data_IF_306278614356
#
_entry.id   IF_306278614356
#
_cell.length_a   1.000
_cell.length_b   1.000
_cell.length_c   1.000
_cell.angle_alpha   90.00
_cell.angle_beta   90.00
_cell.angle_gamma   90.00
#
_symmetry.space_group_name_H-M   'P 1'
#
loop_
_entity.id
_entity.type
_entity.pdbx_description
1 polymer ?
#
# COMPACT_ATOMS: atom_id res chain seq x y z
N UNK A 1 -10.78 19.47 -24.75
CA UNK A 1 -9.71 18.89 -24.99
C UNK A 1 -8.78 18.93 -23.60
N UNK A 2 -9.03 18.07 -22.75
CA UNK A 2 -8.37 17.87 -21.59
C UNK A 2 -6.82 17.25 -21.97
N UNK A 3 -6.18 18.37 -21.65
CA UNK A 3 -4.65 18.13 -21.18
C UNK A 3 -4.56 17.34 -20.37
N UNK A 4 -4.06 16.02 -20.79
CA UNK A 4 -3.98 15.15 -18.95
C UNK A 4 -2.51 15.67 -18.30
N UNK A 5 -2.49 16.02 -17.66
CA UNK A 5 -1.52 15.99 -16.84
C UNK A 5 -0.93 14.83 -16.48
N UNK A 6 0.36 14.65 -16.65
CA UNK A 6 1.38 13.45 -16.33
C UNK A 6 1.39 13.20 -14.49
N UNK A 7 0.38 13.28 -13.84
CA UNK A 7 0.49 13.32 -12.41
C UNK A 7 0.97 11.86 -12.48
N UNK A 8 0.86 10.56 -12.65
CA UNK A 8 1.70 9.66 -12.11
C UNK A 8 3.23 9.66 -12.70
N UNK A 9 3.56 10.65 -13.57
CA UNK A 9 5.33 10.15 -14.14
C UNK A 9 5.78 11.22 -12.74
N UNK A 10 4.86 12.31 -12.49
CA UNK A 10 5.35 13.00 -10.87
C UNK A 10 5.50 12.27 -9.82
N UNK A 11 4.62 11.58 -9.75
CA UNK A 11 4.58 10.79 -8.81
C UNK A 11 5.64 9.45 -8.25
N UNK A 12 5.69 8.81 -9.32
CA UNK A 12 6.98 8.00 -9.50
C UNK A 12 7.95 8.13 -8.82
N UNK A 13 8.55 9.75 -10.19
CA UNK A 13 9.88 10.46 -9.50
C UNK A 13 10.11 11.04 -8.28
N UNK A 14 9.14 11.19 -7.53
CA UNK A 14 9.29 11.39 -6.18
C UNK A 14 9.28 10.37 -5.20
N UNK A 15 9.02 9.53 -5.98
CA UNK A 15 9.05 7.70 -5.04
C UNK A 15 10.67 7.52 -5.31
N UNK A 16 11.05 7.57 -6.31
CA UNK A 16 12.33 7.00 -6.99
C UNK A 16 13.14 8.17 -6.39
N UNK A 17 12.96 9.41 -5.78
CA UNK A 17 13.67 10.36 -5.45
C UNK A 17 14.64 11.10 -6.44
N UNK A 18 13.68 10.62 -7.77
CA UNK A 18 14.76 10.68 -9.34
C UNK A 18 14.27 12.47 -9.90
N UNK A 19 15.01 13.35 -9.80
CA UNK A 19 15.25 14.41 -10.53
C UNK A 19 14.77 14.56 -12.19
N UNK A 20 13.95 15.56 -12.39
CA UNK A 20 13.68 15.84 -14.15
C UNK A 20 15.02 15.35 -15.06
N UNK A 21 16.28 15.65 -14.22
CA UNK A 21 17.68 15.96 -14.88
C UNK A 21 18.26 14.52 -15.09
N UNK A 22 18.02 13.79 -13.95
CA UNK A 22 18.74 11.99 -13.37
C UNK A 22 17.43 11.32 -14.76
N UNK A 23 16.05 11.58 -15.11
CA UNK A 23 15.48 10.74 -15.38
C UNK A 23 16.14 11.38 -17.12
N UNK A 24 16.32 12.71 -17.72
CA UNK A 24 16.76 12.96 -19.08
C UNK A 24 18.09 12.15 -19.36
N UNK A 25 18.88 12.36 -18.24
CA UNK A 25 20.31 11.48 -18.58
C UNK A 25 20.02 10.27 -18.56
N UNK A 26 19.21 9.53 -17.67
CA UNK A 26 19.24 8.39 -18.14
C UNK A 26 18.15 7.46 -19.53
N UNK A 27 17.07 8.71 -19.77
CA UNK A 27 16.54 8.01 -21.08
C UNK A 27 17.46 8.74 -22.32
N UNK A 28 18.50 9.45 -21.89
CA UNK A 28 19.44 10.12 -23.15
C UNK A 28 18.63 11.05 -24.19
N UNK A 29 17.65 12.08 -23.51
CA UNK A 29 16.80 13.05 -24.26
C UNK A 29 16.65 14.68 -23.37
N UNK A 30 16.63 15.49 -24.11
CA UNK A 30 16.71 16.49 -23.97
C UNK A 30 16.10 16.97 -22.27
N UNK A 31 16.09 17.54 -21.30
CA UNK A 31 15.67 17.73 -20.51
C UNK A 31 14.13 18.89 -20.82
N UNK A 32 14.27 19.89 -21.20
CA UNK A 32 12.74 20.19 -22.04
C UNK A 32 11.80 19.45 -22.26
N UNK A 33 12.01 18.02 -22.79
CA UNK A 33 11.04 16.95 -23.13
C UNK A 33 10.39 16.45 -21.75
N UNK A 34 11.39 16.28 -20.79
CA UNK A 34 10.68 15.83 -19.62
C UNK A 34 9.94 16.59 -19.09
N UNK A 35 10.32 18.25 -18.76
CA UNK A 35 10.03 19.20 -18.29
C UNK A 35 8.36 19.30 -18.97
N UNK A 36 8.09 19.03 -19.95
CA UNK A 36 6.67 19.34 -20.99
C UNK A 36 5.86 18.24 -20.73
N UNK A 37 6.14 16.73 -20.27
CA UNK A 37 5.72 16.14 -19.75
C UNK A 37 5.26 16.32 -18.56
N UNK A 38 6.34 16.21 -17.65
CA UNK A 38 6.10 16.65 -15.99
C UNK A 38 4.81 17.77 -15.61
N UNK A 39 4.95 18.42 -16.55
CA UNK A 39 3.85 19.66 -16.09
C UNK A 39 2.73 19.38 -16.91
N UNK A 40 2.55 18.34 -17.99
CA UNK A 40 1.12 18.21 -18.59
C UNK A 40 1.26 19.06 -20.13
N UNK A 41 1.97 19.57 -20.38
CA UNK A 41 2.53 20.66 -21.97
C UNK A 41 2.10 19.74 -23.27
N UNK A 42 2.41 18.58 -22.50
CA UNK A 42 2.20 17.72 -23.53
C UNK A 42 2.46 16.23 -22.95
N UNK A 43 1.76 15.69 -24.27
CA UNK A 43 1.84 14.13 -23.75
C UNK A 43 3.08 12.96 -24.06
N UNK A 44 3.27 11.92 -23.30
CA UNK A 44 4.48 11.51 -23.14
C UNK A 44 4.15 10.77 -24.56
N UNK A 45 5.05 10.91 -25.42
CA UNK A 45 5.14 9.76 -26.96
C UNK A 45 4.96 7.95 -26.58
N UNK A 46 4.32 7.08 -27.50
CA UNK A 46 4.06 5.95 -26.84
C UNK A 46 5.86 5.19 -26.89
N UNK A 47 6.88 5.20 -27.48
CA UNK A 47 7.82 5.14 -27.41
C UNK A 47 8.56 5.09 -26.32
N UNK A 48 8.30 6.67 -25.66
CA UNK A 48 9.12 6.67 -24.22
C UNK A 48 8.49 6.13 -23.24
N UNK A 49 6.66 5.95 -23.41
CA UNK A 49 6.49 5.63 -22.14
C UNK A 49 6.79 4.14 -21.83
N UNK A 50 7.41 3.32 -23.23
CA UNK A 50 7.98 1.75 -23.65
C UNK A 50 9.31 1.74 -22.34
N UNK A 51 10.02 2.68 -22.73
CA UNK A 51 11.44 3.30 -22.14
C UNK A 51 11.18 3.24 -20.84
N UNK A 52 10.47 4.19 -20.41
CA UNK A 52 9.70 4.15 -19.47
C UNK A 52 9.32 3.30 -18.38
N UNK A 53 8.84 2.51 -19.01
CA UNK A 53 8.08 1.14 -18.18
C UNK A 53 9.14 0.46 -18.00
N UNK A 54 10.15 -0.28 -18.90
CA UNK A 54 11.84 -0.54 -19.45
C UNK A 54 12.56 -0.04 -17.75
N UNK A 55 12.69 1.35 -18.01
CA UNK A 55 13.69 1.91 -16.89
C UNK A 55 13.29 1.32 -15.19
N UNK A 56 11.92 1.90 -15.49
CA UNK A 56 11.39 1.44 -13.93
C UNK A 56 10.60 0.26 -13.91
N UNK A 57 10.73 -1.02 -14.56
CA UNK A 57 9.73 -1.74 -14.43
C UNK A 57 8.54 -1.81 -14.08
N UNK A 58 7.38 -0.65 -14.69
CA UNK A 58 6.41 -0.31 -14.23
C UNK A 58 5.55 -0.75 -15.86
N UNK A 59 4.21 -0.57 -15.45
CA UNK A 59 3.13 -0.76 -16.47
C UNK A 59 3.14 0.86 -17.36
N UNK A 60 2.86 0.88 -18.54
CA UNK A 60 3.44 2.06 -19.32
C UNK A 60 2.25 3.16 -18.90
N UNK A 61 1.01 2.42 -18.39
CA UNK A 61 -0.04 3.54 -18.18
C UNK A 61 0.01 4.26 -17.04
N UNK A 62 0.89 3.53 -16.23
CA UNK A 62 1.19 4.29 -14.50
C UNK A 62 1.39 5.85 -14.58
N UNK A 63 2.52 6.19 -16.11
CA UNK A 63 2.98 6.95 -16.32
C UNK A 63 2.11 7.98 -16.64
N UNK A 64 0.82 7.92 -17.34
CA UNK A 64 -0.03 8.79 -18.07
C UNK A 64 -1.47 9.10 -17.61
N UNK A 65 -1.40 8.39 -16.31
CA UNK A 65 -2.52 8.58 -15.10
C UNK A 65 -2.37 8.92 -13.95
N UNK A 66 -3.39 9.68 -13.21
CA UNK A 66 -3.33 9.40 -11.78
C UNK A 66 -3.64 8.17 -11.24
N UNK A 67 -2.54 7.86 -9.97
CA UNK A 67 -2.31 6.53 -9.63
C UNK A 67 -3.28 6.37 -8.62
N UNK A 68 -3.81 5.10 -8.53
CA UNK A 68 -4.80 4.63 -6.48
C UNK A 68 -3.83 4.39 -5.55
N UNK A 69 -4.15 4.55 -4.52
CA UNK A 69 -3.47 4.19 -3.89
C UNK A 69 -3.05 2.56 -3.52
N UNK A 70 -3.44 1.95 -4.10
CA UNK A 70 -2.89 0.65 -4.91
C UNK A 70 -2.03 0.39 -5.75
N UNK A 71 -1.66 1.34 -6.87
CA UNK A 71 -0.89 2.23 -7.53
C UNK A 71 0.29 2.19 -7.06
N UNK A 72 0.20 3.15 -5.93
CA UNK A 72 1.37 4.11 -5.32
C UNK A 72 2.20 2.78 -4.92
N UNK A 73 1.68 1.96 -3.94
CA UNK A 73 2.07 0.83 -2.79
C UNK A 73 3.05 0.24 -3.77
N UNK A 74 2.26 -0.36 -5.00
CA UNK A 74 3.03 -1.46 -6.37
C UNK A 74 4.15 -0.66 -6.77
N UNK A 75 4.32 1.17 -6.86
CA UNK A 75 5.15 1.74 -7.23
C UNK A 75 6.10 1.42 -6.39
N UNK A 76 6.36 1.83 -5.21
CA UNK A 76 6.87 1.31 -3.98
C UNK A 76 7.78 -0.12 -3.98
N UNK A 77 6.62 -0.84 -3.95
CA UNK A 77 7.03 -2.80 -4.06
C UNK A 77 7.95 -2.77 -5.01
N UNK A 78 7.98 -2.36 -5.96
CA UNK A 78 8.91 -2.33 -7.42
C UNK A 78 9.97 -1.54 -7.64
N UNK A 79 10.14 -0.61 -6.83
CA UNK A 79 11.55 0.30 -6.54
C UNK A 79 11.78 -0.26 -5.23
N UNK A 80 11.89 -0.93 -4.81
CA UNK A 80 12.63 -2.26 -3.59
C UNK A 80 12.96 -3.28 -4.41
N UNK A 81 12.32 -4.09 -5.24
CA UNK A 81 12.85 -4.92 -5.78
C UNK A 81 13.68 -4.73 -6.62
N UNK A 82 13.75 -3.71 -7.45
CA UNK A 82 15.17 -2.76 -8.41
C UNK A 82 16.21 -2.83 -7.38
N UNK A 83 16.01 -2.24 -5.85
CA UNK A 83 17.25 -2.01 -5.61
C UNK A 83 17.77 -2.82 -4.85
N UNK A 84 16.99 -4.00 -4.69
CA UNK A 84 17.35 -5.83 -3.53
C UNK A 84 18.44 -6.04 -5.15
N UNK A 85 17.67 -6.42 -6.29
CA UNK A 85 18.48 -6.20 -7.47
C UNK A 85 19.91 -5.99 -8.01
N UNK A 86 20.02 -4.35 -8.05
CA UNK A 86 20.78 -3.75 -7.87
C UNK A 86 21.99 -3.85 -6.71
N UNK A 87 21.30 -3.99 -5.52
CA UNK A 87 22.76 -4.19 -4.29
C UNK A 87 22.94 -5.64 -3.69
N UNK A 88 22.41 -6.70 -4.59
CA UNK A 88 22.14 -8.19 -4.46
C UNK A 88 23.97 -8.50 -5.10
N UNK A 89 24.61 -9.09 -4.31
CA UNK A 89 25.96 -9.84 -4.77
C UNK A 89 26.32 -11.02 -4.58
N UNK A 90 26.82 -12.11 -5.19
CA UNK A 90 26.96 -13.18 -5.13
C UNK A 90 28.49 -12.87 -4.06
N UNK A 91 28.96 -14.12 -3.18
CA UNK A 91 30.19 -14.56 -2.81
C UNK A 91 30.64 -15.78 -2.59
N UNK A 92 31.69 -16.29 -2.96
CA UNK A 92 32.00 -17.75 -2.24
C UNK A 92 32.63 -17.90 -1.40
N UNK A 93 31.83 -18.84 -0.24
CA UNK A 93 33.01 -19.36 0.81
C UNK A 93 33.53 -20.89 -0.01
N UNK A 94 34.45 -21.04 1.18
CA UNK A 94 34.81 -22.47 1.18
C UNK A 94 34.52 -22.96 2.28
N UNK A 95 33.71 -24.28 2.45
CA UNK A 95 33.51 -24.88 3.49
C UNK A 95 34.07 -26.23 3.98
N UNK A 96 34.35 -26.53 5.27
CA UNK A 96 34.92 -27.71 5.42
C UNK A 96 33.55 -28.68 5.46
N UNK A 97 33.68 -29.96 4.51
CA UNK A 97 33.26 -30.79 4.74
C UNK A 97 33.50 -32.24 6.14
N UNK A 98 32.75 -33.03 6.26
CA UNK A 98 32.88 -33.97 7.50
C UNK A 98 33.89 -34.47 7.37
N UNK A 99 34.59 -34.88 5.82
CA UNK A 99 35.66 -35.53 5.78
C UNK A 99 36.96 -34.71 5.44
N UNK A 100 36.88 -33.55 5.80
CA UNK A 100 38.23 -32.44 6.10
C UNK A 100 38.36 -32.24 3.92
N UNK A 101 37.80 -32.80 3.44
CA UNK A 101 37.36 -31.98 2.29
C UNK A 101 36.92 -29.90 2.02
N UNK A 102 37.81 -29.27 0.87
CA UNK A 102 37.26 -28.21 0.90
C UNK A 102 36.56 -28.36 -0.07
N UNK A 103 34.79 -27.24 0.32
CA UNK A 103 33.58 -27.49 -1.22
C UNK A 103 33.45 -26.05 -1.02
N UNK A 104 33.33 -25.42 -2.27
CA UNK A 104 33.50 -23.81 -2.54
C UNK A 104 31.88 -24.13 -2.81
N UNK A 105 31.08 -23.11 -2.13
CA UNK A 105 29.93 -22.62 -2.07
C UNK A 105 29.53 -21.58 -2.49
N UNK A 106 28.38 -21.33 -3.43
CA UNK A 106 28.19 -19.88 -3.57
C UNK A 106 27.06 -19.74 -3.22
N UNK A 107 26.92 -18.30 -2.38
CA UNK A 107 25.78 -17.45 -2.01
C UNK A 107 25.38 -16.32 -2.34
N UNK A 108 24.18 -15.68 -2.23
CA UNK A 108 23.51 -14.75 -2.30
C UNK A 108 23.62 -13.65 -0.83
N UNK A 109 24.13 -12.67 -0.98
CA UNK A 109 23.61 -11.53 0.18
C UNK A 109 22.60 -11.00 -0.62
N UNK A 110 21.64 -10.28 0.58
CA UNK A 110 20.55 -9.87 0.40
C UNK A 110 20.30 -9.36 1.58
N UNK A 111 19.96 -7.61 1.68
CA UNK A 111 19.84 -6.99 2.70
C UNK A 111 18.45 -7.38 3.20
N UNK A 112 18.78 -7.66 4.47
CA UNK A 112 17.54 -8.12 5.36
C UNK A 112 16.33 -6.94 5.46
N UNK A 113 16.75 -5.72 5.42
CA UNK A 113 15.97 -4.76 5.69
C UNK A 113 15.11 -4.39 4.23
N UNK A 114 15.95 -4.22 2.97
CA UNK A 114 15.21 -4.65 1.90
C UNK A 114 13.93 -5.52 1.89
N UNK A 115 14.06 -6.89 2.38
CA UNK A 115 13.36 -7.66 2.16
C UNK A 115 12.48 -7.82 3.06
N UNK A 116 12.32 -7.18 4.61
CA UNK A 116 11.75 -6.84 4.93
C UNK A 116 10.59 -5.75 5.11
N UNK A 117 11.30 -4.51 4.03
CA UNK A 117 10.10 -3.49 3.77
C UNK A 117 9.06 -4.25 2.64
N UNK A 118 9.77 -5.07 1.50
CA UNK A 118 9.23 -5.62 0.42
C UNK A 118 8.03 -6.17 0.98
N UNK A 119 8.56 -7.05 2.03
CA UNK A 119 7.06 -8.16 2.45
C UNK A 119 6.13 -7.17 3.68
N UNK A 120 6.57 -6.28 4.22
CA UNK A 120 5.85 -4.79 4.75
C UNK A 120 4.53 -4.46 3.16
N UNK A 121 5.22 -4.08 2.20
CA UNK A 121 4.45 -3.25 1.44
C UNK A 121 3.63 -4.56 0.48
N UNK A 122 3.88 -5.52 0.58
CA UNK A 122 2.59 -6.71 0.14
C UNK A 122 1.74 -7.02 0.73
N UNK A 123 2.27 -7.18 2.26
CA UNK A 123 0.95 -7.04 3.28
C UNK A 123 0.27 -5.57 3.01
N UNK A 124 0.73 -4.17 2.59
CA UNK A 124 -0.28 -3.23 2.71
C UNK A 124 -1.06 -3.25 1.20
N UNK A 125 -0.74 -3.65 0.28
CA UNK A 125 -1.10 -4.47 -1.10
C UNK A 125 -2.07 -5.08 -0.91
N UNK A 126 -1.72 -6.16 0.19
CA UNK A 126 -2.82 -7.14 0.17
C UNK A 126 -4.18 -6.21 1.34
N UNK A 127 -3.85 -5.34 2.00
CA UNK A 127 -4.77 -4.88 2.82
C UNK A 127 -5.56 -3.86 2.30
N UNK A 128 -4.93 -3.07 1.22
CA UNK A 128 -5.44 -2.05 0.26
C UNK A 128 -6.58 -3.05 -0.33
N UNK A 129 -6.07 -3.77 -1.18
CA UNK A 129 -7.36 -4.55 -2.14
C UNK A 129 -8.15 -5.38 -1.46
N UNK A 130 -8.47 -5.30 -0.48
CA UNK A 130 -9.29 -6.67 0.92
C UNK A 130 -10.03 -4.77 0.91
N UNK A 131 -9.70 -3.74 1.13
CA UNK A 131 -10.62 -2.50 1.70
C UNK A 131 -11.31 -2.08 0.43
N UNK A 132 -10.44 -1.77 -0.53
CA UNK A 132 -10.80 -1.81 -2.46
C UNK A 132 -12.64 -2.49 -2.58
N UNK A 133 -11.97 -3.72 -2.61
CA UNK A 133 -13.05 -4.71 -2.58
C UNK A 133 -14.19 -4.60 -1.64
N UNK A 134 -14.08 -4.45 -0.08
CA UNK A 134 -15.46 -3.71 0.90
C UNK A 134 -15.71 -2.74 0.34
N UNK A 135 -15.42 -1.81 0.05
CA UNK A 135 -16.01 -0.45 -0.50
C UNK A 135 -16.76 -0.82 -1.65
N UNK A 136 -16.14 -1.00 -2.69
CA UNK A 136 -17.15 -1.59 -4.06
C UNK A 136 -18.51 -2.77 -3.47
N UNK A 137 -18.17 -3.50 -2.34
CA UNK A 137 -19.65 -4.62 -2.50
C UNK A 137 -20.28 -3.47 -1.44
N UNK A 138 -20.13 -2.77 -0.74
CA UNK A 138 -20.94 -1.74 -0.10
C UNK A 138 -21.97 -0.91 -0.76
N UNK A 139 -20.70 -0.48 -1.98
CA UNK A 139 -21.48 0.72 -2.80
C UNK A 139 -22.76 -0.15 -3.59
N UNK A 140 -22.36 -1.28 -4.00
CA UNK A 140 -23.07 -1.96 -4.95
C UNK A 140 -24.67 -2.27 -3.91
N UNK A 141 -24.41 -2.85 -2.87
CA UNK A 141 -24.98 -2.99 -1.94
C UNK A 141 -26.45 -1.60 -1.89
N UNK A 142 -25.41 -0.42 -1.36
CA UNK A 142 -26.30 0.80 -1.71
C UNK A 142 -26.88 1.11 -3.13
N UNK A 143 -26.43 1.02 -3.98
CA UNK A 143 -27.04 1.50 -5.67
C UNK A 143 -28.42 0.54 -5.82
N UNK A 144 -28.21 -0.85 -5.42
CA UNK A 144 -29.53 -2.10 -5.53
C UNK A 144 -31.13 -1.29 -5.00
N UNK A 145 -30.76 -0.66 -4.20
CA UNK A 145 -32.29 0.14 -4.12
C UNK A 145 -33.16 -0.63 -2.96
N UNK A 146 -32.61 -1.28 -2.35
CA UNK A 146 -33.04 -1.95 -1.05
C UNK A 146 -33.70 -1.61 -0.15
N UNK A 147 -32.75 -0.27 0.66
CA UNK A 147 -32.12 0.15 1.73
C UNK A 147 -32.06 1.53 1.95
N UNK A 148 -33.71 2.51 1.75
CA UNK A 148 -33.61 3.53 1.90
C UNK A 148 -33.31 4.26 3.11
N UNK A 149 -33.88 3.19 4.50
CA UNK A 149 -33.95 3.57 6.14
C UNK A 149 -32.61 3.18 6.05
N UNK A 150 -31.50 2.76 5.24
CA UNK A 150 -30.37 2.15 6.71
C UNK A 150 -29.12 2.16 5.70
N UNK A 151 -29.03 3.11 4.84
CA UNK A 151 -28.08 3.75 3.65
C UNK A 151 -27.00 5.04 4.68
N UNK A 152 -27.66 5.18 6.17
CA UNK A 152 -26.37 6.27 6.61
C UNK A 152 -25.55 5.07 7.38
N UNK A 153 -25.95 4.31 7.86
CA UNK A 153 -24.87 3.36 8.73
C UNK A 153 -23.83 2.76 7.95
N UNK A 154 -23.76 1.96 6.57
CA UNK A 154 -23.68 1.72 5.45
C UNK A 154 -22.25 2.96 4.67
N UNK A 155 -23.17 3.95 5.13
CA UNK A 155 -22.32 5.29 4.52
C UNK A 155 -21.04 5.77 5.34
N UNK A 156 -21.42 5.86 6.98
CA UNK A 156 -20.50 5.94 7.86
C UNK A 156 -19.77 4.68 7.88
N UNK A 157 -19.71 3.39 7.30
CA UNK A 157 -18.82 2.40 7.19
C UNK A 157 -17.71 2.75 6.15
N UNK A 158 -18.46 3.12 5.25
CA UNK A 158 -17.47 3.49 4.15
C UNK A 158 -16.37 4.57 4.46
N UNK A 159 -16.56 5.51 4.98
CA UNK A 159 -15.70 6.95 5.74
C UNK A 159 -14.95 6.22 7.01
N UNK A 160 -15.26 5.09 7.65
CA UNK A 160 -14.55 4.57 8.34
C UNK A 160 -13.83 3.96 7.59
N UNK A 161 -13.68 3.10 6.84
CA UNK A 161 -13.07 2.51 5.91
C UNK A 161 -12.14 3.11 4.93
N UNK A 162 -12.38 4.15 4.36
CA UNK A 162 -11.70 5.16 3.92
C UNK A 162 -10.50 5.76 4.95
N UNK A 163 -10.65 5.93 5.58
CA UNK A 163 -9.63 6.71 7.08
C UNK A 163 -8.74 5.81 7.55
N UNK A 164 -8.89 4.73 7.12
CA UNK A 164 -7.71 3.81 7.33
C UNK A 164 -6.93 4.00 9.03
N UNK A 165 -8.81 4.18 10.06
CA UNK A 165 -8.16 3.85 11.56
C UNK A 165 -8.34 2.46 12.17
N UNK A 166 -8.81 1.77 11.32
CA UNK A 166 -8.95 0.44 11.36
C UNK A 166 -8.46 -0.42 10.83
N UNK A 167 -7.48 -1.55 11.49
CA UNK A 167 -6.80 -2.96 10.39
C UNK A 167 -7.64 -3.75 9.76
N UNK A 168 -7.32 -4.23 8.56
CA UNK A 168 -8.00 -4.53 8.20
C UNK A 168 -8.65 -6.18 8.42
N UNK A 169 -7.90 -6.50 9.18
CA UNK A 169 -8.40 -7.83 9.75
C UNK A 169 -9.52 -7.93 10.62
N UNK A 170 -9.42 -6.60 11.55
CA UNK A 170 -10.59 -5.72 12.46
C UNK A 170 -12.06 -6.01 11.64
N UNK A 171 -11.76 -4.72 10.68
CA UNK A 171 -12.50 -4.30 9.52
C UNK A 171 -13.35 -5.40 8.95
N UNK A 172 -12.78 -6.50 8.03
CA UNK A 172 -13.24 -7.81 7.76
C UNK A 172 -14.44 -8.17 8.80
N UNK A 173 -14.25 -8.43 9.97
CA UNK A 173 -14.92 -8.80 11.31
C UNK A 173 -16.38 -8.01 11.03
N UNK A 174 -15.89 -6.57 11.46
CA UNK A 174 -16.76 -5.92 11.43
C UNK A 174 -18.02 -5.79 10.39
N UNK A 175 -17.59 -5.88 8.93
CA UNK A 175 -18.13 -6.18 7.89
C UNK A 175 -18.95 -6.89 7.90
N UNK A 176 -18.14 -8.36 8.14
CA UNK A 176 -19.05 -9.75 8.15
C UNK A 176 -20.20 -9.46 8.90
N UNK A 177 -19.92 -9.30 10.71
CA UNK A 177 -21.24 -8.95 11.27
C UNK A 177 -22.02 -8.13 11.07
N UNK A 178 -21.75 -6.75 10.03
CA UNK A 178 -22.92 -5.63 9.16
C UNK A 178 -23.48 -6.70 8.28
N UNK A 179 -23.09 -6.95 7.52
CA UNK A 179 -23.40 -7.80 6.23
C UNK A 179 -24.28 -9.04 7.18
N UNK A 180 -23.82 -9.59 7.84
CA UNK A 180 -24.58 -10.58 8.80
C UNK A 180 -25.94 -10.81 9.30
N UNK A 181 -26.02 -9.37 9.82
CA UNK A 181 -26.90 -8.34 11.27
C UNK A 181 -28.38 -8.03 9.99
N UNK A 182 -27.70 -7.82 8.61
CA UNK A 182 -28.01 -7.36 8.13
C UNK A 182 -29.60 -8.86 6.85
N UNK A 183 -28.81 -9.65 7.18
CA UNK A 183 -29.36 -11.11 6.35
C UNK A 183 -28.43 -11.38 5.02
N UNK A 184 -27.49 -10.88 4.52
CA UNK A 184 -27.13 -10.44 3.08
C UNK A 184 -25.90 -11.42 3.09
N UNK A 185 -25.60 -12.61 4.15
CA UNK A 185 -24.71 -13.45 3.74
C UNK A 185 -23.26 -13.82 3.42
N UNK A 186 -22.10 -14.50 3.92
CA UNK A 186 -22.31 -15.60 4.97
C UNK A 186 -21.13 -15.47 6.25
N UNK A 187 -21.65 -16.13 7.35
CA UNK A 187 -20.64 -16.22 8.39
C UNK A 187 -21.43 -18.13 8.94
N UNK A 188 -20.61 -19.18 9.05
CA UNK A 188 -21.22 -20.29 8.90
C UNK A 188 -20.64 -20.95 10.90
N UNK A 189 -21.36 -20.47 11.41
CA UNK A 189 -21.63 -21.28 12.47
C UNK A 189 -22.86 -21.47 12.78
N UNK A 190 -23.29 -23.01 13.50
CA UNK A 190 -24.53 -23.21 13.30
C UNK A 190 -25.25 -23.44 14.65
N UNK A 191 -25.17 -22.15 15.78
CA UNK A 191 -26.42 -22.33 16.52
C UNK A 191 -26.66 -20.47 16.78
N UNK A 192 -27.40 -20.32 17.60
CA UNK A 192 -28.21 -18.56 18.49
C UNK A 192 -27.28 -18.72 19.54
N UNK A 193 -26.10 -19.79 20.33
CA UNK A 193 -25.11 -19.10 21.05
C UNK A 193 -23.53 -18.79 20.14
N UNK A 194 -23.75 -18.99 18.92
CA UNK A 194 -22.67 -18.42 18.27
C UNK A 194 -22.64 -16.57 17.75
N UNK A 195 -23.98 -16.13 17.82
CA UNK A 195 -23.99 -15.16 17.94
C UNK A 195 -23.26 -13.90 18.71
N UNK A 196 -23.93 -14.66 19.91
CA UNK A 196 -23.26 -13.62 21.49
C UNK A 196 -21.92 -13.94 21.50
N UNK A 197 -21.48 -14.71 21.28
CA UNK A 197 -19.81 -15.16 21.05
C UNK A 197 -19.38 -14.26 19.78
N UNK A 198 -19.47 -14.35 19.20
CA UNK A 198 -19.29 -13.22 17.85
C UNK A 198 -19.09 -11.79 18.31
N UNK A 199 -20.40 -11.56 18.44
CA UNK A 199 -20.67 -10.14 19.21
C UNK A 199 -20.04 -9.90 20.15
N UNK A 200 -19.67 -10.48 21.15
CA UNK A 200 -18.74 -10.45 22.45
C UNK A 200 -17.46 -10.33 21.75
N UNK A 201 -16.61 -11.17 20.90
CA UNK A 201 -15.31 -10.93 20.01
C UNK A 201 -15.34 -9.75 19.60
N UNK A 202 -16.06 -9.07 18.13
CA UNK A 202 -16.27 -7.90 17.83
C UNK A 202 -15.96 -6.96 18.98
N UNK A 203 -17.02 -6.83 20.30
CA UNK A 203 -16.61 -5.85 21.16
C UNK A 203 -15.07 -5.61 21.49
N UNK A 204 -14.81 -6.79 21.73
CA UNK A 204 -13.66 -7.14 22.28
C UNK A 204 -12.21 -6.21 21.56
N UNK A 205 -12.65 -6.85 20.23
CA UNK A 205 -11.25 -6.32 18.86
C UNK A 205 -12.08 -4.71 18.70
N UNK A 206 -13.02 -4.24 18.74
CA UNK A 206 -12.92 -2.38 18.90
C UNK A 206 -12.45 -1.57 19.93
N UNK A 207 -12.48 -2.35 21.19
CA UNK A 207 -12.42 -2.27 22.46
C UNK A 207 -10.82 -1.97 22.74
N UNK A 208 -10.18 -2.98 22.25
CA UNK A 208 -8.51 -3.01 22.09
C UNK A 208 -7.90 -1.71 21.04
N UNK A 209 -8.48 -2.14 19.96
CA UNK A 209 -7.68 -1.01 18.67
C UNK A 209 -8.57 0.20 19.38
N UNK A 210 -9.56 0.47 19.90
CA UNK A 210 -9.66 1.95 21.03
C UNK A 210 -8.77 2.36 21.71
N UNK A 211 -8.46 1.28 22.36
CA UNK A 211 -7.79 1.29 23.50
C UNK A 211 -5.87 1.55 23.18
N UNK A 212 -5.93 0.85 21.94
CA UNK A 212 -4.09 1.33 21.23
C UNK A 212 -4.42 2.52 20.84
N UNK A 213 -5.18 2.70 20.01
CA UNK A 213 -5.27 4.20 19.34
C UNK A 213 -5.01 5.29 20.38
N UNK A 214 -5.62 5.15 21.90
CA UNK A 214 -5.50 6.33 22.61
C UNK A 214 -3.88 5.60 23.65
N UNK A 215 -3.43 4.67 23.44
CA UNK A 215 -1.95 4.91 23.62
C UNK A 215 -1.18 5.60 22.28
N UNK A 216 -1.49 5.23 21.26
CA UNK A 216 -0.42 6.11 20.33
C UNK A 216 -0.78 7.76 20.07
N UNK A 217 -2.07 7.84 20.94
CA UNK A 217 -2.10 9.23 20.65
C UNK A 217 -1.56 10.36 22.15
N UNK A 218 -1.85 9.61 23.19
CA UNK A 218 -0.72 9.73 24.22
C UNK A 218 0.78 9.77 23.52
N UNK A 219 0.99 8.52 23.34
CA UNK A 219 2.56 8.62 22.72
C UNK A 219 3.13 10.09 22.16
N UNK A 220 1.95 9.65 21.05
CA UNK A 220 2.21 11.27 20.11
C UNK A 220 2.37 12.98 21.10
N UNK A 221 1.11 12.76 21.93
CA UNK A 221 1.31 13.80 22.72
C UNK A 221 2.49 14.39 23.73
N UNK A 222 2.49 13.23 24.22
CA UNK A 222 4.53 12.66 25.22
C UNK A 222 5.77 13.17 24.34
N UNK A 223 5.34 13.09 23.07
CA UNK A 223 6.31 13.53 22.01
C UNK A 223 6.35 14.62 21.43
N UNK A 224 5.21 15.65 21.25
CA UNK A 224 5.19 16.71 21.29
C UNK A 224 5.50 17.76 22.17
N UNK A 225 4.90 17.13 23.47
CA UNK A 225 5.08 17.97 24.83
C UNK A 225 6.40 17.86 25.04
N UNK A 226 7.33 16.70 24.97
CA UNK A 226 8.70 17.03 25.39
C UNK A 226 9.52 17.50 23.82
N UNK A 227 9.13 17.61 22.72
CA UNK A 227 9.85 18.01 21.66
C UNK A 227 9.55 19.95 21.91
N UNK A 228 8.57 20.13 22.36
CA UNK A 228 8.28 21.79 22.91
C UNK A 228 9.18 22.02 23.84
N UNK A 229 9.78 21.23 24.72
CA UNK A 229 10.36 21.51 25.94
C UNK A 229 12.16 21.46 25.57
N UNK A 230 12.29 20.53 24.59
CA UNK A 230 14.15 21.02 23.98
C UNK A 230 14.00 21.86 23.07
N UNK A 231 12.82 23.39 22.86
CA UNK A 231 13.53 24.14 22.27
C UNK A 231 13.27 25.60 22.52
N UNK A 232 13.36 25.27 23.95
CA UNK A 232 13.21 26.37 24.79
C UNK A 232 13.69 26.54 25.69
N UNK A 233 15.08 25.37 26.45
CA UNK A 233 16.22 25.63 27.13
C UNK A 233 17.26 25.28 25.96
#
# INVERSE_FOLDING_TARGET
MEGGESVGLKEILEIYNMSISDLAQKLGIARGNIYNWFNGKRKIPRDMLKKLSQLFNLPEEFFSRELSETDILNVKRTMVENLIDEVSFEYTEAVEDDDGSETIITQTYINNSLLQWRDELCNDINNQRIKDSIVDRVNRTLKSGSIANKAKNLSDSIDIIESNIVPSSVFNNILQAVLYSYGLREYKSDNKTSHKKFTEDLMRIIKNHEDERQKEKKKLDDLINSSIVSDLF
#
